data_IF_787695660748
#
_entry.id   IF_787695660748
#
_cell.length_a   1.000
_cell.length_b   1.000
_cell.length_c   1.000
_cell.angle_alpha   90.00
_cell.angle_beta   90.00
_cell.angle_gamma   90.00
#
_symmetry.space_group_name_H-M   'P 1'
#
loop_
_entity.id
_entity.type
_entity.pdbx_description
1 polymer ?
#
# COMPACT_ATOMS: atom_id res chain seq x y z
N UNK A 1 -68.67 -28.42 5.78
CA UNK A 1 -70.07 -28.64 4.79
C UNK A 1 -69.68 -27.47 3.81
N UNK A 2 -69.94 -27.65 2.77
CA UNK A 2 -70.58 -27.44 1.79
C UNK A 2 -70.50 -25.61 0.90
N UNK A 3 -70.28 -25.63 -0.59
CA UNK A 3 -70.04 -26.50 -1.33
C UNK A 3 -70.62 -25.31 -2.30
N UNK A 4 -69.81 -25.47 -2.93
CA UNK A 4 -70.45 -25.10 -4.68
C UNK A 4 -71.01 -23.65 -5.23
N UNK A 5 -70.44 -23.34 -6.08
CA UNK A 5 -70.62 -23.39 -7.95
C UNK A 5 -70.68 -21.95 -8.24
N UNK A 6 -69.97 -21.88 -9.71
CA UNK A 6 -70.03 -21.79 -11.10
C UNK A 6 -70.01 -20.86 -12.29
N UNK A 7 -69.29 -20.39 -12.65
CA UNK A 7 -69.31 -20.60 -13.93
C UNK A 7 -70.41 -19.78 -14.44
N UNK A 8 -69.73 -19.00 -15.49
CA UNK A 8 -70.30 -19.28 -17.46
C UNK A 8 -69.23 -17.78 -17.58
N UNK A 9 -68.52 -17.86 -18.59
CA UNK A 9 -68.10 -17.88 -20.28
C UNK A 9 -69.28 -16.80 -20.88
N UNK A 10 -68.55 -16.09 -21.73
CA UNK A 10 -68.52 -16.31 -22.91
C UNK A 10 -68.49 -15.36 -24.09
N UNK A 11 -67.51 -15.13 -25.04
CA UNK A 11 -68.17 -14.84 -26.19
C UNK A 11 -68.60 -13.35 -26.51
N UNK A 12 -67.68 -12.65 -28.02
CA UNK A 12 -68.30 -11.61 -28.49
C UNK A 12 -67.01 -10.63 -29.34
N UNK A 13 -66.18 -11.06 -29.93
CA UNK A 13 -66.00 -10.98 -31.73
C UNK A 13 -65.76 -9.23 -31.86
N UNK A 14 -64.55 -9.46 -32.04
CA UNK A 14 -64.47 -8.91 -33.59
C UNK A 14 -65.00 -7.82 -34.21
N UNK A 15 -64.06 -6.32 -34.63
CA UNK A 15 -64.25 -5.72 -36.11
C UNK A 15 -64.42 -4.28 -35.67
N UNK A 16 -63.14 -3.37 -36.05
CA UNK A 16 -63.31 -2.67 -36.83
C UNK A 16 -61.56 -2.21 -36.83
N UNK A 17 -60.98 -2.58 -38.22
CA UNK A 17 -59.76 -1.80 -38.71
C UNK A 17 -60.02 -0.13 -39.29
N UNK A 18 -59.49 0.72 -39.00
CA UNK A 18 -58.48 1.42 -40.06
C UNK A 18 -57.93 2.36 -39.53
N UNK A 19 -56.68 2.36 -39.57
CA UNK A 19 -56.00 3.59 -40.78
C UNK A 19 -55.66 4.46 -39.92
N UNK A 20 -54.39 4.59 -39.14
CA UNK A 20 -53.66 6.18 -39.47
C UNK A 20 -52.26 5.83 -38.94
N UNK A 21 -51.33 5.45 -40.20
CA UNK A 21 -50.14 5.18 -40.01
C UNK A 21 -49.29 6.58 -39.91
N UNK A 22 -48.54 6.80 -38.73
CA UNK A 22 -47.61 7.50 -38.23
C UNK A 22 -46.81 6.91 -38.37
N UNK A 23 -46.01 7.01 -39.02
CA UNK A 23 -44.11 6.51 -39.17
C UNK A 23 -43.76 7.29 -37.85
N UNK A 24 -43.47 6.32 -36.73
CA UNK A 24 -41.92 6.74 -36.23
C UNK A 24 -41.12 6.02 -36.92
N UNK A 25 -40.39 7.07 -37.71
CA UNK A 25 -39.19 6.59 -37.96
C UNK A 25 -38.40 6.63 -36.17
N UNK A 26 -38.27 5.31 -36.16
CA UNK A 26 -37.19 4.86 -35.09
C UNK A 26 -35.27 5.69 -35.10
N UNK A 27 -35.01 6.48 -35.18
CA UNK A 27 -33.47 7.01 -35.76
C UNK A 27 -32.70 6.70 -34.31
N UNK A 28 -32.37 5.11 -34.66
CA UNK A 28 -31.50 4.65 -33.77
C UNK A 28 -30.13 5.05 -34.12
N UNK A 29 -29.91 6.00 -33.21
CA UNK A 29 -28.58 6.69 -32.86
C UNK A 29 -27.44 5.39 -32.69
N UNK A 30 -26.73 4.77 -33.53
CA UNK A 30 -25.69 4.20 -33.04
C UNK A 30 -24.67 4.94 -32.75
N UNK A 31 -24.44 5.44 -31.02
CA UNK A 31 -23.49 5.28 -31.05
C UNK A 31 -22.30 4.68 -31.00
N UNK A 32 -21.90 4.43 -32.41
CA UNK A 32 -20.53 4.03 -32.52
C UNK A 32 -19.70 4.75 -31.58
N UNK A 33 -19.56 3.93 -30.58
CA UNK A 33 -18.41 4.42 -29.73
C UNK A 33 -17.04 4.25 -30.76
N UNK A 34 -16.21 5.29 -31.10
CA UNK A 34 -14.84 6.01 -31.91
C UNK A 34 -14.40 4.90 -30.40
N UNK A 35 -14.07 3.19 -31.08
CA UNK A 35 -12.63 2.53 -30.52
C UNK A 35 -11.60 3.51 -31.42
N UNK A 36 -11.50 4.89 -31.45
CA UNK A 36 -10.07 5.28 -31.65
C UNK A 36 -8.99 4.88 -31.54
N UNK A 37 -8.91 4.09 -32.21
CA UNK A 37 -7.39 3.43 -31.75
C UNK A 37 -6.54 4.06 -30.75
N UNK A 38 -6.40 3.33 -29.11
CA UNK A 38 -5.60 3.70 -27.89
C UNK A 38 -4.60 2.90 -29.08
N UNK A 39 -3.92 3.57 -29.95
CA UNK A 39 -2.54 2.72 -30.24
C UNK A 39 -1.72 3.81 -29.08
N UNK A 40 -0.83 2.17 -28.45
CA UNK A 40 -0.04 2.44 -27.48
C UNK A 40 0.20 3.30 -27.17
N UNK A 41 -0.03 4.45 -26.26
CA UNK A 41 0.96 5.11 -25.61
C UNK A 41 2.27 4.19 -24.63
N UNK A 42 2.90 4.46 -25.73
CA UNK A 42 4.27 3.74 -25.28
C UNK A 42 4.62 3.77 -24.00
N UNK A 43 4.27 2.83 -23.02
CA UNK A 43 4.57 2.36 -21.75
C UNK A 43 5.47 3.23 -21.25
N UNK A 44 5.99 4.39 -21.23
CA UNK A 44 6.74 5.04 -20.46
C UNK A 44 7.54 4.69 -18.93
N UNK A 45 7.06 3.94 -18.46
CA UNK A 45 7.47 3.36 -16.91
C UNK A 45 8.49 2.04 -17.17
N UNK A 46 7.73 1.04 -17.99
CA UNK A 46 8.34 -0.12 -17.90
C UNK A 46 8.78 -0.57 -19.28
N UNK A 47 9.74 -1.06 -19.65
CA UNK A 47 10.12 -2.00 -20.71
C UNK A 47 9.45 -2.81 -20.99
N UNK A 48 8.50 -3.05 -22.51
CA UNK A 48 8.08 -4.27 -23.04
C UNK A 48 8.15 -5.76 -22.23
N UNK A 49 9.94 -5.81 -22.27
CA UNK A 49 10.37 -7.10 -21.88
C UNK A 49 10.62 -7.40 -20.31
N UNK A 50 10.07 -6.26 -20.01
CA UNK A 50 10.43 -6.24 -18.20
C UNK A 50 9.08 -7.09 -17.79
N UNK A 51 9.97 -8.43 -16.82
CA UNK A 51 8.91 -9.27 -16.25
C UNK A 51 9.47 -9.22 -14.17
N UNK A 52 8.42 -9.76 -13.73
CA UNK A 52 8.84 -9.61 -12.58
C UNK A 52 9.66 -11.07 -12.41
N UNK A 53 11.28 -10.96 -11.76
CA UNK A 53 12.06 -11.82 -11.20
C UNK A 53 11.96 -11.98 -9.84
N UNK A 54 11.64 -13.28 -9.27
CA UNK A 54 11.71 -13.66 -8.28
C UNK A 54 13.64 -13.70 -7.59
N UNK A 55 13.60 -13.12 -6.98
CA UNK A 55 15.41 -12.90 -5.69
C UNK A 55 15.25 -13.83 -4.74
N UNK A 56 13.91 -13.64 -3.92
CA UNK A 56 13.74 -14.14 -2.78
C UNK A 56 12.90 -14.90 -2.46
N UNK A 57 12.81 -16.35 -1.77
CA UNK A 57 11.50 -16.97 -0.93
C UNK A 57 11.74 -17.49 0.02
N UNK A 58 10.82 -17.34 0.89
CA UNK A 58 10.90 -18.05 2.53
C UNK A 58 10.78 -19.37 2.38
N UNK A 59 11.51 -19.84 2.83
CA UNK A 59 11.89 -21.32 3.30
C UNK A 59 9.99 -21.80 3.59
N UNK A 60 9.73 -23.26 3.43
CA UNK A 60 8.22 -23.43 3.15
C UNK A 60 7.62 -23.74 4.88
N UNK A 61 8.80 -24.23 5.42
CA UNK A 61 8.74 -24.23 6.76
C UNK A 61 8.35 -23.38 7.98
N UNK A 62 8.67 -22.07 7.49
CA UNK A 62 7.84 -20.54 8.09
C UNK A 62 7.07 -20.71 7.70
N UNK A 63 5.95 -20.90 8.34
CA UNK A 63 4.04 -20.46 8.21
C UNK A 63 3.79 -19.60 8.51
N UNK A 64 2.80 -18.64 7.28
CA UNK A 64 2.31 -17.43 7.31
C UNK A 64 2.95 -16.42 7.61
N UNK A 65 2.64 -14.84 7.56
CA UNK A 65 2.91 -13.73 7.26
C UNK A 65 3.56 -13.26 5.99
N UNK A 66 4.36 -12.35 5.63
CA UNK A 66 4.61 -11.40 4.58
C UNK A 66 5.87 -11.16 4.71
N UNK A 67 6.75 -11.30 3.38
CA UNK A 67 7.86 -9.80 3.09
C UNK A 67 7.33 -8.76 3.52
N UNK A 68 8.03 -7.68 3.95
CA UNK A 68 7.79 -6.25 3.94
C UNK A 68 9.10 -4.86 3.48
N UNK A 69 8.65 -4.11 3.32
CA UNK A 69 9.03 -2.83 3.44
C UNK A 69 10.70 -3.19 2.79
N UNK A 70 10.68 -3.26 1.36
CA UNK A 70 12.45 -3.03 0.49
C UNK A 70 12.44 -1.77 1.24
N UNK A 71 13.85 -1.50 1.29
CA UNK A 71 14.78 -0.36 1.59
C UNK A 71 16.01 -0.21 1.24
N UNK A 72 16.66 0.87 0.41
CA UNK A 72 18.19 0.76 -0.25
C UNK A 72 19.03 1.54 0.73
N UNK A 73 19.75 0.44 0.86
CA UNK A 73 21.15 1.33 1.64
C UNK A 73 22.24 1.76 0.70
N UNK A 74 22.84 3.08 1.23
CA UNK A 74 23.77 3.75 0.55
C UNK A 74 24.71 2.45 -0.21
N UNK A 75 25.32 1.70 0.15
CA UNK A 75 25.80 0.94 -0.64
C UNK A 75 25.15 0.16 -1.59
N UNK A 76 23.58 0.12 -1.70
CA UNK A 76 23.02 -0.10 -2.78
C UNK A 76 22.40 -1.94 -2.34
N UNK A 77 22.76 -2.31 -1.14
CA UNK A 77 22.13 -3.33 -0.98
C UNK A 77 20.36 -3.00 0.04
N UNK A 78 19.47 -4.16 -0.30
CA UNK A 78 18.36 -4.08 -0.01
C UNK A 78 18.38 -4.84 0.93
N UNK A 79 17.50 -4.37 1.85
CA UNK A 79 17.02 -4.85 3.09
C UNK A 79 15.90 -4.55 3.12
N UNK A 80 15.28 -5.93 3.89
CA UNK A 80 13.42 -6.01 3.32
C UNK A 80 13.46 -6.94 5.09
N UNK A 81 11.80 -6.43 5.52
CA UNK A 81 11.31 -7.35 6.92
C UNK A 81 10.86 -8.50 5.95
N UNK A 82 10.27 -9.66 7.25
CA UNK A 82 9.77 -10.91 6.95
C UNK A 82 9.06 -11.37 8.59
N UNK A 83 7.75 -10.69 8.26
CA UNK A 83 7.13 -10.55 9.12
C UNK A 83 6.47 -12.09 9.35
N UNK A 84 6.48 -13.28 10.01
CA UNK A 84 5.70 -14.27 10.73
C UNK A 84 4.54 -14.43 11.28
N UNK A 85 3.21 -14.45 11.29
CA UNK A 85 2.00 -14.24 12.20
C UNK A 85 2.58 -14.80 13.27
N UNK A 86 1.96 -14.25 14.43
CA UNK A 86 1.90 -15.44 16.01
C UNK A 86 3.01 -15.06 16.62
N UNK A 87 3.66 -15.88 17.37
CA UNK A 87 4.72 -15.33 18.77
C UNK A 87 6.37 -15.14 17.65
N UNK A 88 6.35 -15.34 16.31
CA UNK A 88 7.67 -14.94 15.99
C UNK A 88 8.19 -13.08 16.25
N UNK A 89 9.46 -12.99 16.38
CA UNK A 89 10.05 -11.54 16.35
C UNK A 89 9.83 -11.07 15.30
N UNK A 90 10.03 -11.56 14.22
CA UNK A 90 10.03 -11.19 12.76
C UNK A 90 11.29 -11.16 12.43
N UNK A 91 11.99 -10.79 10.92
CA UNK A 91 13.39 -10.93 11.05
C UNK A 91 13.79 -9.41 10.24
N UNK A 92 15.03 -9.38 10.21
CA UNK A 92 14.92 -8.00 9.03
C UNK A 92 16.38 -9.06 7.82
N UNK A 93 16.22 -9.17 6.81
CA UNK A 93 17.10 -9.66 5.78
C UNK A 93 17.95 -8.68 4.74
N UNK A 94 18.63 -9.38 4.51
CA UNK A 94 19.88 -8.27 3.59
C UNK A 94 19.84 -8.63 2.31
N UNK A 95 19.44 -8.35 1.15
CA UNK A 95 20.01 -8.97 -0.23
C UNK A 95 21.10 -8.30 -0.81
N UNK A 96 21.81 -8.72 -1.20
CA UNK A 96 23.31 -8.38 -2.06
C UNK A 96 22.93 -8.36 -3.08
N UNK A 97 22.25 -7.26 -4.41
CA UNK A 97 22.55 -7.05 -5.78
C UNK A 97 23.79 -7.65 -6.71
N UNK A 98 24.79 -7.58 -5.74
CA UNK A 98 25.85 -7.69 -7.21
C UNK A 98 26.18 -9.12 -6.90
N UNK A 99 25.89 -9.95 -5.71
CA UNK A 99 26.25 -11.56 -5.28
C UNK A 99 24.95 -12.22 -5.63
N UNK A 100 23.52 -11.73 -5.33
CA UNK A 100 22.88 -12.39 -5.31
C UNK A 100 22.12 -12.38 -4.14
N UNK A 101 22.53 -13.00 -3.30
CA UNK A 101 22.88 -13.66 -1.78
C UNK A 101 22.11 -12.43 -0.63
N UNK A 102 21.08 -13.91 -0.23
CA UNK A 102 20.37 -13.13 1.10
C UNK A 102 20.94 -13.85 1.74
N UNK A 103 21.40 -12.29 3.38
CA UNK A 103 21.23 -12.94 4.76
C UNK A 103 20.47 -12.38 5.96
N UNK A 104 20.64 -12.98 6.58
CA UNK A 104 19.99 -12.39 7.74
C UNK A 104 21.05 -11.20 8.49
N UNK A 105 19.84 -10.38 8.42
CA UNK A 105 20.45 -8.74 9.39
C UNK A 105 20.41 -9.32 10.98
N UNK A 106 19.14 -9.75 11.41
CA UNK A 106 18.54 -9.88 12.45
C UNK A 106 17.92 -10.62 12.49
N UNK A 107 17.46 -11.81 13.03
CA UNK A 107 16.35 -12.99 13.82
C UNK A 107 15.73 -12.71 14.72
N UNK A 108 15.47 -11.59 15.14
CA UNK A 108 14.54 -10.43 16.38
C UNK A 108 14.47 -9.08 15.78
N UNK A 109 13.53 -9.14 15.19
CA UNK A 109 13.38 -7.15 14.83
C UNK A 109 12.21 -6.75 15.83
N UNK A 110 11.55 -7.36 16.36
CA UNK A 110 10.66 -7.05 17.73
C UNK A 110 9.50 -6.08 16.41
N UNK A 111 8.71 -7.47 15.77
CA UNK A 111 7.75 -7.46 14.61
C UNK A 111 8.27 -5.85 13.67
N UNK A 112 9.33 -5.78 13.01
CA UNK A 112 9.84 -4.79 12.11
C UNK A 112 8.86 -4.56 11.11
N UNK A 113 8.27 -3.88 10.84
CA UNK A 113 7.26 -3.80 9.39
C UNK A 113 7.98 -2.38 8.51
N UNK A 114 7.35 -1.57 8.31
CA UNK A 114 8.55 -0.08 7.55
C UNK A 114 9.99 -0.42 7.62
N UNK A 115 10.48 -0.11 6.51
CA UNK A 115 12.15 0.29 6.92
C UNK A 115 12.21 1.39 5.62
N UNK A 116 13.41 2.04 6.66
CA UNK A 116 14.32 3.37 5.43
C UNK A 116 15.43 3.87 6.29
N UNK A 117 16.53 4.22 5.40
CA UNK A 117 17.64 5.36 5.35
C UNK A 117 17.25 6.16 5.83
N UNK A 118 18.59 6.28 6.67
CA UNK A 118 18.84 8.22 6.92
C UNK A 118 19.86 8.64 6.61
N UNK A 119 20.38 9.73 6.03
CA UNK A 119 21.43 10.16 5.77
C UNK A 119 22.88 10.02 6.08
N UNK A 120 22.97 9.41 7.08
CA UNK A 120 24.08 8.83 7.71
C UNK A 120 24.29 7.47 7.62
N UNK A 121 23.08 6.65 7.12
CA UNK A 121 23.61 5.24 6.73
C UNK A 121 22.80 4.54 7.57
N UNK A 122 22.59 4.99 8.58
CA UNK A 122 21.35 4.32 9.90
C UNK A 122 19.89 4.03 9.24
N UNK A 123 19.59 2.61 9.24
CA UNK A 123 18.17 1.84 8.94
C UNK A 123 17.28 2.27 10.34
N UNK A 124 16.15 2.71 9.81
CA UNK A 124 15.14 3.17 10.77
C UNK A 124 13.95 1.98 10.39
N UNK A 125 13.19 1.39 11.53
CA UNK A 125 12.16 0.24 11.34
C UNK A 125 10.86 1.20 11.93
N UNK A 126 9.82 0.67 11.76
CA UNK A 126 8.31 0.87 12.43
C UNK A 126 8.63 -0.57 13.07
N UNK A 127 8.56 -0.89 14.27
CA UNK A 127 8.25 -2.03 15.29
C UNK A 127 6.21 -1.99 15.38
N UNK A 128 6.02 -3.35 14.85
CA UNK A 128 4.36 -3.12 14.54
C UNK A 128 3.97 -3.63 16.57
N UNK A 129 2.54 -4.33 16.48
CA UNK A 129 2.49 -4.44 17.84
C UNK A 129 2.13 -6.41 17.92
N UNK A 130 1.06 -6.77 18.37
CA UNK A 130 1.29 -8.40 18.10
C UNK A 130 2.53 -9.18 18.83
N UNK A 131 3.21 -8.36 20.32
CA UNK A 131 4.22 -8.76 20.72
C UNK A 131 5.48 -8.09 20.39
N UNK A 132 5.13 -7.37 19.21
CA UNK A 132 6.57 -6.16 18.54
C UNK A 132 6.78 -5.10 19.71
N UNK A 133 7.47 -4.74 19.42
CA UNK A 133 8.17 -2.74 20.10
C UNK A 133 6.68 -2.11 19.96
N UNK A 134 6.17 -1.45 19.20
CA UNK A 134 5.39 -0.58 19.10
C UNK A 134 6.17 0.41 19.33
N UNK A 135 7.12 0.84 18.14
CA UNK A 135 8.04 2.16 18.63
C UNK A 135 8.63 1.89 16.93
N UNK A 136 9.88 3.44 16.72
CA UNK A 136 10.80 3.56 16.14
C UNK A 136 11.67 2.97 16.59
N UNK A 137 12.48 2.10 15.84
CA UNK A 137 13.87 2.24 16.35
C UNK A 137 15.17 2.09 14.84
N UNK A 138 16.24 2.49 15.93
CA UNK A 138 17.47 2.98 14.78
C UNK A 138 18.16 1.89 15.14
N UNK A 139 19.05 1.15 13.71
CA UNK A 139 19.67 0.09 13.65
C UNK A 139 20.98 0.47 13.43
N UNK A 140 21.85 0.12 14.30
CA UNK A 140 23.47 0.43 13.25
C UNK A 140 23.74 -1.25 12.98
N UNK A 141 24.05 -0.75 11.54
CA UNK A 141 24.75 -1.87 10.72
C UNK A 141 25.62 -2.54 10.54
N UNK A 142 26.68 -2.71 11.57
CA UNK A 142 27.58 -2.70 11.50
C UNK A 142 27.58 -4.03 12.89
N UNK A 143 26.71 -3.26 14.03
CA UNK A 143 26.61 -4.38 15.56
C UNK A 143 24.95 -5.17 15.38
N UNK A 144 24.56 -4.64 14.37
CA UNK A 144 22.63 -5.16 14.63
C UNK A 144 22.03 -4.79 15.46
N UNK A 145 22.74 -3.88 16.40
CA UNK A 145 21.92 -3.93 17.69
C UNK A 145 20.75 -2.42 17.69
N UNK A 146 20.20 -2.12 18.01
CA UNK A 146 18.62 -0.88 17.79
C UNK A 146 18.61 -0.03 18.93
N UNK A 147 18.36 0.69 18.77
CA UNK A 147 18.24 1.65 19.72
C UNK A 147 16.42 2.69 19.52
N UNK A 148 16.03 2.68 20.51
CA UNK A 148 14.42 3.50 20.36
C UNK A 148 14.14 4.85 20.13
N UNK A 149 13.87 5.02 19.03
CA UNK A 149 13.86 6.69 18.70
C UNK A 149 12.61 7.54 19.51
N UNK A 150 11.31 6.50 19.47
CA UNK A 150 9.65 7.09 19.94
C UNK A 150 9.09 5.53 20.04
N UNK A 151 8.61 5.73 20.97
CA UNK A 151 7.37 5.00 21.21
C UNK A 151 6.37 5.45 21.85
N UNK A 152 6.05 6.80 21.79
CA UNK A 152 5.06 7.40 22.26
C UNK A 152 4.65 8.66 21.85
N UNK A 153 3.43 8.78 21.73
CA UNK A 153 3.17 10.74 21.30
C UNK A 153 2.47 10.74 22.34
N UNK A 154 2.61 12.16 23.24
CA UNK A 154 1.95 12.97 24.01
C UNK A 154 1.57 11.97 25.34
N UNK A 155 2.45 10.96 25.63
CA UNK A 155 2.78 10.03 26.86
C UNK A 155 2.22 8.63 26.70
N UNK A 156 1.68 8.89 25.74
CA UNK A 156 0.53 7.08 25.37
C UNK A 156 1.39 5.98 24.16
N UNK A 157 1.22 5.22 24.37
CA UNK A 157 1.94 4.03 23.70
C UNK A 157 1.66 4.18 22.07
N UNK A 158 2.37 4.11 20.85
CA UNK A 158 2.19 3.96 19.98
C UNK A 158 1.21 2.88 19.55
N UNK A 159 0.25 2.78 18.36
CA UNK A 159 -0.81 1.59 18.15
C UNK A 159 0.08 0.62 17.60
N UNK A 160 0.58 0.71 16.26
CA UNK A 160 1.33 0.05 15.81
C UNK A 160 1.96 0.47 14.58
N UNK A 161 3.18 1.05 14.60
CA UNK A 161 4.02 2.01 13.29
C UNK A 161 4.12 0.73 12.65
N UNK A 162 3.53 1.50 10.84
CA UNK A 162 3.83 0.33 9.97
C UNK A 162 4.59 0.53 9.37
N UNK A 163 4.63 2.25 8.34
CA UNK A 163 5.23 2.51 7.16
C UNK A 163 5.90 3.34 7.60
N UNK A 164 7.14 4.27 6.98
CA UNK A 164 7.98 5.53 6.81
C UNK A 164 8.20 6.05 5.79
N UNK A 165 8.63 7.05 5.95
CA UNK A 165 9.36 7.97 4.47
C UNK A 165 10.37 8.54 5.82
N UNK A 166 11.56 9.52 4.95
CA UNK A 166 12.01 10.38 5.52
C UNK A 166 12.25 11.51 4.02
N UNK A 167 12.41 13.16 5.03
CA UNK A 167 12.36 14.32 4.44
C UNK A 167 13.54 14.44 4.14
N UNK A 168 13.79 15.83 3.29
CA UNK A 168 15.25 15.85 2.78
C UNK A 168 15.89 16.87 4.42
N UNK A 169 15.54 17.30 5.14
CA UNK A 169 15.69 17.83 6.61
C UNK A 169 16.29 16.31 7.45
N UNK A 170 15.99 15.41 7.28
CA UNK A 170 15.98 13.75 8.25
C UNK A 170 14.80 13.47 9.37
N UNK A 171 13.75 14.52 8.67
CA UNK A 171 12.56 13.86 9.54
C UNK A 171 11.69 12.72 9.41
N UNK A 172 11.44 12.35 9.91
CA UNK A 172 10.85 10.72 9.72
C UNK A 172 9.09 10.81 9.84
N UNK A 173 8.39 11.06 8.85
CA UNK A 173 7.10 10.90 8.62
C UNK A 173 6.73 9.08 8.81
N UNK A 174 5.65 8.80 10.07
CA UNK A 174 5.32 7.01 9.78
C UNK A 174 3.84 7.18 10.25
N UNK A 175 3.22 5.81 9.51
CA UNK A 175 1.73 5.58 9.79
C UNK A 175 1.95 4.81 10.97
N UNK A 176 0.50 4.97 11.95
CA UNK A 176 0.07 4.16 13.17
C UNK A 176 -0.84 3.84 12.86
N UNK A 177 -0.98 2.46 12.80
CA UNK A 177 -2.26 2.16 12.36
C UNK A 177 -2.46 0.87 13.28
N UNK A 178 -3.63 0.09 13.78
CA UNK A 178 -3.08 -1.56 14.21
C UNK A 178 -4.11 -2.28 13.73
N UNK A 179 -3.41 -3.20 13.07
CA UNK A 179 -4.09 -4.21 11.95
C UNK A 179 -3.90 -5.43 12.86
N UNK A 180 -2.75 -5.34 13.89
CA UNK A 180 -3.33 -7.19 15.00
C UNK A 180 -2.70 -6.56 16.14
N UNK A 181 -2.41 -7.60 17.05
CA UNK A 181 -2.38 -7.72 18.28
C UNK A 181 -3.64 -7.80 19.23
N UNK A 182 -3.07 -7.85 20.67
CA UNK A 182 -4.14 -7.84 21.53
C UNK A 182 -3.46 -6.78 22.86
N UNK A 183 -3.16 -6.17 22.85
CA UNK A 183 -2.35 -5.24 23.49
C UNK A 183 -3.42 -3.82 23.53
N UNK A 184 -3.92 -3.05 24.87
CA UNK A 184 -4.52 -2.18 24.75
C UNK A 184 -4.17 -1.13 24.09
N UNK A 185 -5.03 -0.20 23.84
CA UNK A 185 -4.69 0.87 22.93
C UNK A 185 -4.75 2.06 23.31
N UNK A 186 -3.95 2.99 23.65
CA UNK A 186 -3.86 3.99 24.40
C UNK A 186 -4.13 5.41 23.44
N UNK A 187 -4.19 5.16 22.43
CA UNK A 187 -4.45 6.45 21.50
C UNK A 187 -5.63 5.94 21.06
N UNK A 188 -6.63 7.44 20.81
CA UNK A 188 -7.81 6.99 20.89
C UNK A 188 -8.31 6.82 19.10
N UNK A 189 -7.22 7.43 18.37
CA UNK A 189 -7.18 6.97 16.84
C UNK A 189 -6.30 6.57 15.88
N UNK A 190 -6.03 6.23 14.94
CA UNK A 190 -5.07 5.66 13.87
C UNK A 190 -4.84 7.27 13.44
N UNK A 191 -3.34 7.65 12.87
CA UNK A 191 -2.88 8.44 12.34
C UNK A 191 -1.49 8.53 11.79
N UNK A 192 -1.04 9.66 11.22
CA UNK A 192 0.28 9.85 10.62
C UNK A 192 0.66 11.17 11.71
N UNK A 193 2.08 10.47 12.14
CA UNK A 193 3.08 11.06 12.99
C UNK A 193 4.24 11.72 12.06
N UNK A 194 5.28 12.41 12.83
CA UNK A 194 6.21 12.62 12.23
C UNK A 194 7.70 12.70 13.63
N UNK A 195 8.32 12.30 13.29
CA UNK A 195 9.53 11.94 14.35
C UNK A 195 10.27 13.38 14.34
N UNK A 196 10.02 14.20 14.94
CA UNK A 196 11.33 15.63 14.89
C UNK A 196 12.97 14.94 15.07
N UNK A 197 13.87 16.11 14.43
CA UNK A 197 15.32 15.38 14.91
C UNK A 197 15.74 15.49 16.22
N UNK A 198 14.79 16.54 17.53
CA UNK A 198 15.24 16.47 18.81
C UNK A 198 14.11 15.73 19.39
N UNK A 199 13.56 14.59 18.76
CA UNK A 199 12.79 13.40 19.21
C UNK A 199 11.17 13.93 19.74
N UNK A 200 11.26 14.80 19.34
CA UNK A 200 9.31 14.91 19.49
C UNK A 200 8.91 14.25 18.36
N UNK A 201 7.86 14.21 18.84
CA UNK A 201 6.65 13.38 17.70
C UNK A 201 5.53 14.16 17.89
N UNK A 202 5.15 14.68 16.37
CA UNK A 202 3.87 15.83 16.86
C UNK A 202 3.01 14.81 15.39
N UNK A 203 1.67 15.24 15.53
CA UNK A 203 0.78 14.67 14.58
C UNK A 203 0.73 15.79 13.83
N UNK A 204 0.45 14.55 12.00
CA UNK A 204 0.62 15.45 11.25
C UNK A 204 -1.17 15.18 10.35
N UNK A 205 -1.65 14.54 10.84
CA UNK A 205 -2.97 14.33 10.07
C UNK A 205 -3.79 12.55 10.86
N UNK A 206 -5.03 12.88 10.94
CA UNK A 206 -5.82 11.96 11.89
C UNK A 206 -6.85 11.57 10.66
N UNK A 207 -6.96 12.48 9.66
CA UNK A 207 -8.09 12.39 8.37
C UNK A 207 -7.64 11.08 7.39
N UNK A 208 -6.93 10.03 8.13
CA UNK A 208 -6.95 8.88 7.85
C UNK A 208 -8.16 7.72 8.48
N UNK A 209 -8.40 6.35 8.25
CA UNK A 209 -9.39 5.73 8.78
C UNK A 209 -8.06 4.43 9.49
N UNK A 210 -7.51 4.31 8.48
CA UNK A 210 -6.53 3.21 8.72
C UNK A 210 -4.85 3.52 8.04
N UNK A 211 -4.18 4.13 7.98
CA UNK A 211 -2.80 4.88 7.30
C UNK A 211 -2.12 3.37 7.33
N UNK A 212 -1.24 3.48 6.08
CA UNK A 212 -0.37 2.52 5.72
C UNK A 212 0.74 3.21 5.45
N UNK A 213 0.90 2.78 3.62
CA UNK A 213 2.19 3.30 2.61
C UNK A 213 1.94 4.21 3.14
N UNK A 214 2.99 5.21 2.99
CA UNK A 214 3.41 6.87 2.85
C UNK A 214 4.93 6.69 2.31
N UNK A 215 4.75 8.27 1.49
CA UNK A 215 5.61 8.23 0.87
C UNK A 215 5.54 10.00 0.64
N UNK A 216 6.81 10.76 0.50
CA UNK A 216 7.09 12.34 0.48
C UNK A 216 6.89 12.36 -1.25
N UNK A 217 6.43 13.85 -2.11
CA UNK A 217 6.79 13.95 -3.65
C UNK A 217 7.83 14.15 -3.15
N UNK A 218 9.15 14.14 -4.51
CA UNK A 218 10.31 14.86 -4.42
C UNK A 218 10.27 15.97 -3.80
N UNK A 219 9.48 17.20 -4.81
CA UNK A 219 9.44 18.42 -3.83
C UNK A 219 9.37 18.56 -2.59
N UNK A 220 9.11 17.34 -1.99
CA UNK A 220 8.15 18.09 -0.31
C UNK A 220 7.00 18.37 -0.05
N UNK A 221 6.14 18.78 -0.89
CA UNK A 221 5.15 19.87 -0.77
C UNK A 221 3.72 18.71 -0.83
N UNK A 222 4.01 17.39 -1.11
CA UNK A 222 2.75 16.57 -1.06
C UNK A 222 2.92 15.16 -0.24
N UNK A 223 2.03 14.75 0.93
CA UNK A 223 2.46 13.68 1.54
C UNK A 223 1.28 12.46 0.72
N UNK A 224 1.89 11.38 0.29
CA UNK A 224 0.89 10.36 -0.14
C UNK A 224 0.60 9.62 1.07
N UNK A 225 -0.61 8.93 1.17
CA UNK A 225 -0.72 8.78 1.79
C UNK A 225 -1.85 7.21 1.53
N UNK A 226 -1.61 5.77 1.98
CA UNK A 226 -2.60 4.76 1.64
C UNK A 226 -3.15 4.47 2.78
N UNK A 227 -4.76 4.78 2.75
CA UNK A 227 -6.10 4.33 3.76
C UNK A 227 -6.39 2.78 3.39
N UNK A 228 -6.16 2.31 4.53
CA UNK A 228 -6.62 0.33 3.91
C UNK A 228 -6.73 -0.06 5.36
N UNK A 229 -8.26 0.56 5.25
CA UNK A 229 -8.89 -0.07 6.20
C UNK A 229 -9.75 -1.35 6.15
N UNK A 230 -9.26 -2.07 5.99
CA UNK A 230 -9.57 -3.67 6.06
C UNK A 230 -10.71 -3.95 7.20
N UNK A 231 -11.16 -3.28 7.79
CA UNK A 231 -11.77 -3.51 9.51
C UNK A 231 -10.83 -4.12 10.71
N UNK A 232 -10.30 -5.05 10.18
CA UNK A 232 -9.18 -5.63 11.24
C UNK A 232 -9.65 -5.93 13.13
N UNK A 233 -9.22 -5.63 13.86
CA UNK A 233 -9.68 -5.87 15.13
C UNK A 233 -10.36 -5.06 15.84
N UNK A 234 -10.78 -4.99 16.87
CA UNK A 234 -11.39 -4.06 17.63
C UNK A 234 -10.25 -3.96 18.58
N UNK A 235 -10.53 -2.13 18.81
CA UNK A 235 -9.54 -1.56 19.27
C UNK A 235 -9.62 -1.56 21.11
N UNK A 236 -10.65 -1.73 21.61
CA UNK A 236 -11.66 -2.10 22.99
C UNK A 236 -12.58 -2.73 22.45
N UNK A 237 -12.62 -3.88 24.20
CA UNK A 237 -13.38 -5.01 24.04
C UNK A 237 -15.19 -4.59 23.88
N UNK A 238 -15.05 -3.15 24.17
CA UNK A 238 -16.15 -2.33 23.96
C UNK A 238 -16.41 -1.84 22.83
N UNK A 239 -15.63 -1.63 22.16
CA UNK A 239 -16.04 -1.47 20.46
C UNK A 239 -16.80 -2.15 19.65
N UNK A 240 -17.47 -1.73 18.96
CA UNK A 240 -18.39 -2.41 18.07
C UNK A 240 -17.67 -3.12 17.01
N UNK A 241 -18.17 -4.52 16.76
CA UNK A 241 -17.22 -5.28 15.36
C UNK A 241 -16.81 -4.07 14.36
N UNK A 242 -15.35 -4.36 14.05
CA UNK A 242 -14.56 -3.35 13.44
C UNK A 242 -15.19 -4.06 11.75
N UNK A 243 -15.64 -2.53 11.15
CA UNK A 243 -15.98 -2.81 9.75
C UNK A 243 -14.76 -2.35 8.29
N UNK A 244 -14.97 -2.65 7.58
CA UNK A 244 -14.35 -2.50 6.35
C UNK A 244 -14.56 -1.07 6.05
N UNK A 245 -13.92 -0.16 5.54
CA UNK A 245 -13.61 0.85 5.72
C UNK A 245 -13.01 1.78 4.28
N UNK A 246 -12.88 2.80 4.19
CA UNK A 246 -11.73 3.19 3.29
C UNK A 246 -10.80 1.96 2.74
N UNK A 247 -10.70 2.45 1.61
CA UNK A 247 -9.08 1.75 0.38
C UNK A 247 -9.06 3.05 -0.63
N UNK A 248 -8.34 3.88 0.04
CA UNK A 248 -8.01 5.16 -0.91
C UNK A 248 -6.83 5.56 -1.31
N UNK A 249 -6.20 5.93 -1.40
CA UNK A 249 -4.86 7.07 -1.66
C UNK A 249 -4.98 8.19 -1.67
N UNK A 250 -4.13 8.93 -0.91
CA UNK A 250 -4.44 10.30 -0.61
C UNK A 250 -3.40 10.78 -0.75
N UNK A 251 -3.60 12.22 -0.82
CA UNK A 251 -2.38 13.25 -1.56
C UNK A 251 -2.89 14.40 -0.06
N UNK A 252 -1.96 14.81 0.60
CA UNK A 252 -1.98 15.65 1.94
C UNK A 252 -0.91 17.01 1.52
N UNK A 253 -1.77 18.51 0.95
CA UNK A 253 -0.63 19.44 0.71
C UNK A 253 0.15 19.23 1.93
N UNK A 254 1.40 20.02 1.82
CA UNK A 254 2.26 20.22 3.21
C UNK A 254 3.04 21.90 3.56
N UNK A 255 2.95 22.35 4.21
CA UNK A 255 3.40 23.56 4.38
C UNK A 255 5.15 23.95 4.54
N UNK A 256 5.79 24.43 4.04
CA UNK A 256 7.18 24.98 4.61
C UNK A 256 7.72 24.29 6.17
N UNK A 257 6.75 23.78 6.99
CA UNK A 257 7.37 23.25 8.09
C UNK A 257 7.08 22.01 8.01
N UNK A 258 6.40 21.68 6.96
CA UNK A 258 6.18 20.02 6.54
C UNK A 258 4.71 19.49 7.33
N UNK A 259 3.56 20.29 7.69
CA UNK A 259 2.62 19.87 8.04
C UNK A 259 1.52 19.89 7.72
N UNK A 260 0.55 19.05 7.21
CA UNK A 260 -0.46 19.11 6.53
C UNK A 260 -1.14 20.45 6.94
N UNK A 261 -1.40 21.21 5.27
CA UNK A 261 -2.56 22.20 5.67
C UNK A 261 -3.14 22.25 3.47
N UNK A 262 -4.42 22.08 4.41
CA UNK A 262 -5.28 22.47 3.43
C UNK A 262 -5.75 21.07 3.33
N UNK A 263 -7.33 20.46 2.59
CA UNK A 263 -7.79 19.85 2.44
C UNK A 263 -6.90 18.74 1.54
N UNK A 264 -6.83 17.36 1.76
CA UNK A 264 -6.59 16.37 1.10
C UNK A 264 -7.21 15.62 -0.09
N UNK A 265 -6.41 15.45 -1.37
CA UNK A 265 -7.33 14.79 -2.52
C UNK A 265 -7.31 13.31 -2.67
N UNK A 266 -8.54 13.14 -3.16
CA UNK A 266 -8.25 11.49 -3.22
C UNK A 266 -7.30 10.99 -4.63
N UNK A 267 -6.83 10.33 -4.64
CA UNK A 267 -5.91 9.66 -6.03
C UNK A 267 -6.33 8.37 -6.26
N UNK A 268 -6.57 8.09 -5.59
CA UNK A 268 -7.09 6.33 -5.89
C UNK A 268 -8.20 6.04 -4.56
N UNK A 269 -9.29 5.38 -5.42
CA UNK A 269 -10.25 5.43 -4.58
C UNK A 269 -10.47 3.32 -5.19
N UNK A 270 -10.51 2.42 -4.03
CA UNK A 270 -10.26 0.81 -4.87
C UNK A 270 -11.63 0.82 -4.29
N UNK A 271 -12.85 1.22 -4.07
CA UNK A 271 -13.88 0.96 -3.38
C UNK A 271 -14.15 -0.29 -2.90
N UNK A 272 -14.63 -1.48 -3.24
CA UNK A 272 -14.76 -2.53 -2.51
C UNK A 272 -13.45 -3.79 -2.49
N UNK A 273 -12.30 -3.31 -3.27
CA UNK A 273 -11.46 -3.73 -3.01
C UNK A 273 -10.21 -3.55 -1.87
N UNK A 274 -9.29 -4.53 -1.64
CA UNK A 274 -8.70 -3.90 -0.95
C UNK A 274 -7.35 -3.06 -1.54
N UNK A 275 -7.24 -1.64 -0.61
CA UNK A 275 -6.31 -1.07 -1.40
C UNK A 275 -4.60 -1.00 -1.44
N UNK A 276 -4.26 0.27 -1.91
CA UNK A 276 -2.64 0.18 -1.42
C UNK A 276 -2.18 -0.40 0.24
N UNK A 277 -0.95 -0.84 -0.16
CA UNK A 277 -0.28 -1.14 1.12
C UNK A 277 1.09 -0.20 0.85
N UNK A 278 2.08 -0.65 1.02
CA UNK A 278 3.07 -0.10 0.58
C UNK A 278 3.52 1.17 -0.77
N UNK A 279 4.13 2.51 -0.73
CA UNK A 279 4.76 2.97 -1.93
C UNK A 279 5.47 3.86 -1.94
N UNK A 280 6.60 3.82 -3.21
CA UNK A 280 7.21 4.54 -3.18
C UNK A 280 7.14 5.56 -4.38
N UNK A 281 8.31 6.69 -4.95
CA UNK A 281 8.28 7.50 -5.91
C UNK A 281 9.33 7.37 -6.88
N UNK A 282 9.16 7.76 -7.88
CA UNK A 282 10.35 8.53 -8.97
C UNK A 282 10.80 9.43 -9.20
N UNK A 283 12.07 10.02 -9.64
CA UNK A 283 12.26 11.20 -9.50
C UNK A 283 11.45 12.37 -10.80
N UNK A 284 10.83 11.79 -11.29
CA UNK A 284 9.66 12.34 -11.64
C UNK A 284 8.16 12.93 -11.13
N UNK A 285 8.25 12.48 -9.82
CA UNK A 285 6.94 12.33 -9.10
C UNK A 285 6.20 11.26 -9.16
N UNK A 286 6.11 10.40 -10.22
CA UNK A 286 5.19 8.89 -10.67
C UNK A 286 5.08 8.63 -9.14
N UNK A 287 4.09 7.80 -8.98
CA UNK A 287 3.47 6.99 -7.74
C UNK A 287 3.70 5.91 -7.49
N UNK A 288 4.39 4.63 -7.68
CA UNK A 288 4.25 3.26 -7.17
C UNK A 288 3.67 2.64 -6.10
N UNK A 289 2.62 2.02 -6.54
CA UNK A 289 1.20 1.45 -5.10
C UNK A 289 1.49 -0.25 -5.29
N UNK A 290 1.95 -0.68 -4.12
CA UNK A 290 1.79 -2.17 -4.17
C UNK A 290 0.09 -2.19 -3.56
N UNK A 291 -0.48 -2.83 -5.19
CA UNK A 291 -1.96 -3.06 -4.58
C UNK A 291 -2.27 -4.21 -4.74
N UNK A 292 -3.12 -4.29 -3.44
CA UNK A 292 -3.48 -5.79 -2.81
C UNK A 292 -5.01 -5.99 -3.05
N UNK A 293 -5.58 -5.47 -4.25
CA UNK A 293 -6.67 -5.83 -4.47
C UNK A 293 -6.75 -7.61 -5.25
N UNK A 294 -7.53 -8.69 -4.95
CA UNK A 294 -7.61 -9.93 -4.89
C UNK A 294 -8.46 -9.66 -6.38
N UNK A 295 -9.20 -8.78 -7.18
CA UNK A 295 -9.46 -8.97 -8.39
C UNK A 295 -8.34 -8.35 -9.70
N UNK A 296 -6.94 -7.48 -9.07
CA UNK A 296 -6.41 -6.98 -10.10
C UNK A 296 -4.73 -6.78 -8.82
N UNK A 297 -4.47 -8.10 -7.97
CA UNK A 297 -3.09 -7.65 -7.47
C UNK A 297 -2.11 -6.79 -8.59
N UNK A 298 -1.16 -6.30 -8.00
CA UNK A 298 -0.30 -6.04 -8.65
C UNK A 298 0.23 -4.44 -8.24
N UNK A 299 1.29 -4.09 -9.23
CA UNK A 299 2.20 -2.59 -9.20
C UNK A 299 1.03 -1.73 -9.94
N UNK A 300 0.83 -0.66 -9.37
CA UNK A 300 -0.37 0.64 -9.88
C UNK A 300 1.04 1.23 -9.71
N UNK A 301 1.02 2.39 -11.01
CA UNK A 301 1.94 3.57 -11.12
C UNK A 301 0.59 4.03 -11.52
N UNK A 302 0.97 5.85 -10.71
CA UNK A 302 0.08 6.62 -11.35
C UNK A 302 0.93 8.51 -11.25
N UNK A 303 0.45 9.34 -11.80
CA UNK A 303 0.72 10.14 -11.87
C UNK A 303 0.38 11.16 -10.68
N UNK A 304 0.99 12.52 -10.18
CA UNK A 304 0.60 12.75 -9.14
C UNK A 304 -0.89 13.88 -9.10
N UNK A 305 -1.67 12.82 -10.29
CA UNK A 305 -3.24 13.68 -10.87
C UNK A 305 -3.69 12.28 -10.11
N UNK A 306 -3.47 11.22 -9.87
CA UNK A 306 -4.04 9.78 -9.87
C UNK A 306 -4.20 9.47 -11.09
N UNK A 307 -3.81 9.72 -12.12
CA UNK A 307 -3.61 8.98 -13.35
C UNK A 307 -3.16 7.83 -13.75
N UNK A 308 -3.75 6.61 -14.17
CA UNK A 308 -2.72 5.57 -14.00
C UNK A 308 -1.67 5.56 -15.39
N UNK A 309 -0.88 5.08 -14.68
CA UNK A 309 0.44 5.54 -15.96
C UNK A 309 0.71 3.72 -16.85
N UNK A 310 0.64 2.96 -15.80
CA UNK A 310 1.45 1.82 -15.56
C UNK A 310 0.68 0.52 -14.97
N UNK A 311 0.70 -0.46 -15.24
CA UNK A 311 0.40 -1.57 -14.02
C UNK A 311 1.21 -3.02 -14.72
N UNK A 312 1.55 -3.63 -13.75
CA UNK A 312 2.09 -4.89 -13.49
C UNK A 312 2.01 -5.80 -12.46
N UNK A 313 1.36 -7.15 -13.25
CA UNK A 313 0.80 -8.16 -12.50
C UNK A 313 1.65 -8.72 -11.49
N UNK A 314 1.27 -8.97 -10.29
CA UNK A 314 2.20 -9.61 -9.67
C UNK A 314 1.35 -10.98 -9.10
N UNK A 315 -0.12 -11.51 -9.50
CA UNK A 315 -0.76 -12.19 -9.22
C UNK A 315 -1.65 -12.96 -10.18
N UNK A 316 -2.14 -13.76 -10.10
CA UNK A 316 -3.50 -14.39 -10.83
C UNK A 316 -4.51 -13.19 -10.57
N UNK A 317 -5.29 -12.95 -11.59
CA UNK A 317 -6.71 -11.82 -11.21
C UNK A 317 -7.93 -12.97 -10.71
N UNK A 318 -9.18 -12.06 -10.27
CA UNK A 318 -9.91 -12.73 -9.76
C UNK A 318 -9.97 -13.66 -8.42
N UNK A 319 -8.92 -13.50 -7.71
CA UNK A 319 -8.57 -14.16 -6.90
C UNK A 319 -10.14 -14.49 -5.54
N UNK A 320 -10.35 -15.15 -5.10
CA UNK A 320 -11.74 -15.66 -4.19
C UNK A 320 -10.64 -16.55 -3.25
N UNK A 321 -11.30 -16.36 -2.14
CA UNK A 321 -11.22 -17.92 -0.93
C UNK A 321 -10.65 -16.88 0.25
N UNK A 322 -9.92 -17.50 1.12
CA UNK A 322 -9.31 -17.41 2.34
C UNK A 322 -8.08 -16.91 2.72
N UNK A 323 -7.52 -16.29 3.56
CA UNK A 323 -6.52 -15.07 3.13
C UNK A 323 -5.00 -16.33 2.98
N UNK A 324 -5.16 -17.85 3.40
CA UNK A 324 -3.84 -18.54 3.28
C UNK A 324 -3.78 -19.10 1.87
N UNK A 325 -4.85 -18.56 1.14
CA UNK A 325 -4.88 -19.25 -0.40
C UNK A 325 -4.27 -17.98 -2.11
N UNK A 326 -4.41 -16.93 -1.25
CA UNK A 326 -3.68 -15.83 -1.95
C UNK A 326 -2.96 -15.60 -2.47
N UNK A 327 -2.03 -15.36 -3.66
CA UNK A 327 -1.06 -15.13 -4.40
C UNK A 327 -0.52 -14.74 -4.89
N UNK A 328 0.55 -14.02 -5.18
CA UNK A 328 0.64 -12.98 -6.18
C UNK A 328 0.32 -11.06 -4.85
N UNK A 329 0.28 -11.52 -3.91
CA UNK A 329 -0.30 -10.13 -2.91
C UNK A 329 0.79 -9.01 -3.10
N UNK A 330 0.79 -8.15 -4.00
CA UNK A 330 2.58 -7.56 -2.63
C UNK A 330 2.13 -6.99 -1.64
N UNK A 331 2.94 -6.39 -1.09
CA UNK A 331 2.85 -5.73 0.38
C UNK A 331 3.91 -4.04 0.32
N UNK A 332 4.86 -4.24 -0.72
CA UNK A 332 5.86 -2.55 -0.63
C UNK A 332 6.88 -2.80 -1.44
N UNK A 333 7.39 -1.82 -1.86
CA UNK A 333 7.92 -1.50 -2.92
C UNK A 333 9.42 -0.01 -2.91
N UNK A 334 10.82 -0.84 -3.70
CA UNK A 334 11.35 0.58 -3.33
C UNK A 334 12.46 0.57 -4.55
N UNK A 335 13.02 1.38 -4.98
CA UNK A 335 13.78 1.58 -6.20
C UNK A 335 15.30 1.08 -5.29
N UNK A 336 16.41 0.58 -6.06
CA UNK A 336 17.69 0.75 -6.22
C UNK A 336 18.16 1.84 -6.53
N UNK A 337 19.64 1.83 -6.46
CA UNK A 337 20.46 2.94 -6.31
C UNK A 337 21.73 2.59 -7.52
N UNK A 338 22.79 3.76 -7.84
CA UNK A 338 23.63 3.63 -8.30
C UNK A 338 23.58 2.69 -9.86
N UNK A 339 24.15 1.45 -10.43
CA UNK A 339 23.61 0.99 -11.37
C UNK A 339 22.39 0.30 -11.25
N UNK A 340 21.70 -0.49 -10.02
CA UNK A 340 20.35 -0.64 -10.12
C UNK A 340 19.63 0.23 -10.29
N UNK A 341 19.80 1.41 -10.30
CA UNK A 341 19.01 2.54 -9.80
C UNK A 341 16.84 2.42 -10.24
N UNK A 342 17.52 2.07 -11.68
CA UNK A 342 16.44 1.68 -12.45
C UNK A 342 15.62 -0.01 -12.47
N UNK A 343 16.08 -0.02 -11.38
CA UNK A 343 15.52 -1.55 -10.49
C UNK A 343 14.44 -1.20 -9.47
N UNK A 344 12.95 -1.60 -9.68
CA UNK A 344 12.04 -1.90 -8.57
C UNK A 344 11.91 -2.99 -7.93
N UNK A 345 12.44 -3.12 -7.19
CA UNK A 345 12.20 -4.18 -5.83
C UNK A 345 10.75 -4.07 -5.13
N UNK A 346 10.08 -5.09 -5.17
CA UNK A 346 8.90 -5.61 -4.49
C UNK A 346 8.70 -7.00 -3.78
N UNK A 347 7.81 -6.37 -2.33
CA UNK A 347 7.62 -7.72 -1.39
C UNK A 347 6.58 -8.12 -2.41
N UNK A 348 6.29 -9.54 -2.42
CA UNK A 348 5.04 -10.15 -2.93
C UNK A 348 4.85 -11.30 -2.60
N UNK A 349 3.68 -11.56 -1.50
CA UNK A 349 4.06 -12.85 -0.57
C UNK A 349 4.94 -12.83 0.27
N UNK A 350 5.44 -13.95 0.31
CA UNK A 350 6.38 -14.65 1.45
C UNK A 350 8.23 -14.35 0.87
N UNK A 351 8.32 -13.38 -0.48
CA UNK A 351 9.29 -12.97 -1.61
C UNK A 351 9.64 -11.61 -1.49
N UNK A 352 11.00 -11.51 -2.02
CA UNK A 352 11.43 -10.42 -2.87
C UNK A 352 11.64 -10.53 -4.40
N UNK A 353 11.16 -9.60 -5.25
CA UNK A 353 10.86 -9.90 -6.55
C UNK A 353 11.85 -8.68 -7.18
N UNK A 354 12.12 -8.74 -8.43
CA UNK A 354 12.63 -7.11 -9.21
C UNK A 354 11.97 -7.24 -10.24
N UNK A 355 11.95 -5.67 -10.77
CA UNK A 355 11.28 -5.25 -12.40
C UNK A 355 12.73 -4.13 -12.88
N UNK A 356 12.54 -4.12 -13.90
CA UNK A 356 13.14 -3.08 -14.36
C UNK A 356 12.52 -1.99 -14.91
N UNK A 357 12.82 -0.68 -14.38
CA UNK A 357 11.72 0.30 -14.92
C UNK A 357 12.50 1.36 -15.61
N UNK A 358 12.19 2.11 -16.33
CA UNK A 358 12.47 3.21 -17.52
C UNK A 358 12.78 4.77 -16.35
N UNK A 359 12.47 4.63 -14.98
CA UNK A 359 12.47 5.38 -14.06
C UNK A 359 13.79 5.18 -13.13
N UNK A 360 13.84 6.25 -12.30
CA UNK A 360 14.71 5.69 -11.12
C UNK A 360 14.12 6.11 -10.18
N UNK A 361 14.40 6.04 -8.54
CA UNK A 361 13.98 6.24 -7.60
C UNK A 361 14.26 7.51 -6.97
N UNK A 362 13.60 8.24 -6.28
CA UNK A 362 14.05 9.28 -5.54
C UNK A 362 13.82 8.89 -4.41
N UNK A 363 15.74 9.21 -3.48
CA UNK A 363 15.93 8.57 -2.05
C UNK A 363 16.36 9.85 -1.34
N UNK A 364 15.29 10.46 -0.62
CA UNK A 364 15.92 11.49 0.44
C UNK A 364 17.10 11.41 0.96
N UNK A 365 17.60 10.32 1.31
CA UNK A 365 18.47 10.19 2.08
C UNK A 365 20.20 10.34 1.52
N UNK A 366 19.83 10.09 -0.32
CA UNK A 366 21.22 10.42 -1.00
C UNK A 366 21.12 12.28 -1.75
N UNK A 367 19.71 12.46 -1.36
CA UNK A 367 19.90 14.03 -2.10
C UNK A 367 20.53 14.58 -0.97
N UNK A 368 20.53 14.60 0.56
CA UNK A 368 20.82 16.06 1.54
C UNK A 368 22.23 15.66 1.40
N UNK A 369 23.13 15.69 0.62
CA UNK A 369 24.32 16.06 0.65
C UNK A 369 24.63 17.57 0.15
#
# INVERSE_FOLDING_TARGET
>A
MLVFRNRETVNGLETIMNACAWRMVATIAFWTWNISHLVGAENTIFHPASKLELLHTRAAQLNSGLTESPAVAPDGRIYFTDMPFGKDNGMILCFDPKTRQVSDFTKDSGKSNGLTFLADGSMVSCDGADGGGRRLIRWDLKTGKGVTLADRFEGHRLNSPNDLCVDLKGRIYFTDPRYGGAEPRELEREAVYRLERDGKVIEITYEVEKPNGIVLSPDQRTLYVGDHNNGGNRLRPTDPEPKRGAMKVYAFPLDAAGRANGSRRTLVDFGRENGCDGMTVDDRGNIYLACRSLARPGLLVIDPTGRELAFVETGPRNQSGLFDDWKGIPSNVEFGIGDDAQSLYVTVDKGLHRIRAKTRGFHPHLAAK
#
